data_IF_505228176995
#
_entry.id   IF_505228176995
#
_cell.length_a   1.000
_cell.length_b   1.000
_cell.length_c   1.000
_cell.angle_alpha   90.00
_cell.angle_beta   90.00
_cell.angle_gamma   90.00
#
_symmetry.space_group_name_H-M   'P 1'
#
loop_
_entity.id
_entity.type
_entity.pdbx_description
1 polymer ?
#
# COMPACT_ATOMS: atom_id res chain seq x y z
N UNK A 1 10.62 -9.23 20.65
CA UNK A 1 9.83 -9.87 20.94
C UNK A 1 8.43 -8.50 20.98
N UNK A 2 7.99 -8.70 19.39
CA UNK A 2 6.72 -8.12 19.02
C UNK A 2 5.84 -7.76 20.44
N UNK A 3 5.50 -6.83 20.65
CA UNK A 3 4.02 -7.07 22.09
C UNK A 3 2.94 -7.57 21.36
N UNK A 4 2.31 -8.60 21.64
CA UNK A 4 1.00 -9.22 20.90
C UNK A 4 -0.29 -8.24 21.22
N UNK A 5 -0.78 -8.42 20.68
CA UNK A 5 -2.22 -6.81 20.27
C UNK A 5 -3.03 -7.38 20.86
N UNK A 6 -3.43 -6.42 22.08
CA UNK A 6 -4.10 -6.56 23.84
C UNK A 6 -5.50 -7.46 23.42
N UNK A 7 -5.98 -7.48 22.36
CA UNK A 7 -6.91 -8.47 22.20
C UNK A 7 -7.39 -9.07 21.07
N UNK A 8 -7.00 -10.90 21.01
CA UNK A 8 -7.21 -11.58 19.58
C UNK A 8 -8.33 -10.78 18.55
N UNK A 9 -7.27 -10.43 17.66
CA UNK A 9 -8.14 -10.13 16.12
C UNK A 9 -8.82 -11.44 15.95
N UNK A 10 -10.25 -10.60 15.64
CA UNK A 10 -11.10 -11.57 15.31
C UNK A 10 -12.17 -10.96 13.60
N UNK A 11 -12.37 -11.56 12.72
CA UNK A 11 -12.79 -11.57 11.63
C UNK A 11 -14.61 -11.31 12.14
N UNK A 12 -15.34 -10.66 11.20
CA UNK A 12 -16.71 -9.97 11.28
C UNK A 12 -17.41 -11.07 11.59
N UNK A 13 -17.53 -11.78 10.93
CA UNK A 13 -18.27 -13.74 10.77
C UNK A 13 -17.42 -14.41 11.45
N UNK A 14 -16.46 -14.61 11.88
CA UNK A 14 -15.64 -15.67 12.34
C UNK A 14 -14.98 -16.53 11.61
N UNK A 15 -15.14 -16.09 10.47
CA UNK A 15 -14.38 -16.95 9.39
C UNK A 15 -12.82 -16.90 9.59
N UNK A 16 -12.23 -18.02 9.51
CA UNK A 16 -10.79 -18.34 9.43
C UNK A 16 -10.02 -17.83 8.11
N UNK A 17 -10.59 -17.93 7.36
CA UNK A 17 -9.63 -17.48 5.73
C UNK A 17 -10.20 -16.33 4.97
N UNK A 18 -9.91 -15.69 5.30
CA UNK A 18 -9.85 -13.76 4.56
C UNK A 18 -9.17 -13.36 2.93
N UNK A 19 -9.95 -12.55 2.64
CA UNK A 19 -9.00 -12.07 1.49
C UNK A 19 -8.22 -10.68 1.42
N UNK A 20 -7.01 -10.71 1.51
CA UNK A 20 -6.68 -9.40 1.56
C UNK A 20 -5.75 -8.24 0.81
N UNK A 21 -6.77 -7.77 0.57
CA UNK A 21 -6.64 -6.58 -0.66
C UNK A 21 -5.35 -5.73 -0.23
N UNK A 22 -3.95 -5.76 -1.16
CA UNK A 22 -2.94 -5.01 -1.05
C UNK A 22 -2.27 -4.37 -2.22
N UNK A 23 -1.53 -2.99 -1.51
CA UNK A 23 -1.02 -2.42 -2.88
C UNK A 23 0.34 -2.29 -2.87
N UNK A 24 1.19 -2.43 -1.89
CA UNK A 24 2.69 -2.47 -1.55
C UNK A 24 3.12 -2.70 -0.66
N UNK A 25 4.20 -3.56 -0.55
CA UNK A 25 4.59 -4.32 1.36
C UNK A 25 4.73 -3.39 2.18
N UNK A 26 5.56 -2.12 2.49
CA UNK A 26 5.24 -1.62 3.53
C UNK A 26 3.61 -1.56 4.23
N UNK A 27 2.44 -1.14 3.52
CA UNK A 27 1.66 -1.09 4.25
C UNK A 27 1.12 -2.49 4.35
N UNK A 28 1.53 -3.59 3.75
CA UNK A 28 1.34 -4.87 4.07
C UNK A 28 1.83 -5.63 5.04
N UNK A 29 3.11 -5.48 5.29
CA UNK A 29 3.76 -5.85 6.45
C UNK A 29 3.08 -6.04 7.63
N UNK A 30 3.18 -5.44 8.05
CA UNK A 30 2.05 -5.37 9.95
C UNK A 30 1.22 -6.30 10.13
N UNK A 31 0.50 -6.28 8.99
CA UNK A 31 -0.93 -6.37 8.66
C UNK A 31 -0.90 -8.15 8.57
N UNK A 32 -0.03 -8.43 7.82
CA UNK A 32 0.06 -9.96 7.75
C UNK A 32 0.70 -9.74 8.73
N UNK A 33 1.46 -9.63 9.48
CA UNK A 33 2.23 -10.10 10.53
C UNK A 33 1.53 -10.27 11.91
N UNK A 34 0.47 -9.17 12.29
CA UNK A 34 -1.00 -9.34 12.26
C UNK A 34 -1.98 -10.31 12.29
N UNK A 35 -2.49 -10.62 11.19
CA UNK A 35 -3.12 -11.58 10.79
C UNK A 35 -2.65 -13.05 11.19
N UNK A 36 -0.97 -13.38 10.74
CA UNK A 36 -0.29 -14.35 11.39
C UNK A 36 -0.55 -14.63 12.65
N UNK A 37 -0.46 -13.74 13.04
CA UNK A 37 0.12 -14.09 15.29
C UNK A 37 -1.46 -14.06 15.33
N UNK A 38 -1.86 -13.96 15.05
CA UNK A 38 -3.67 -14.21 15.51
C UNK A 38 -4.22 -15.50 14.81
N UNK A 39 -3.38 -16.25 14.42
CA UNK A 39 -3.63 -17.13 13.58
C UNK A 39 -4.92 -17.51 12.74
N UNK A 40 -4.99 -16.42 12.11
CA UNK A 40 -6.41 -16.59 10.70
C UNK A 40 -5.54 -16.24 9.21
N UNK A 41 -5.94 -17.17 8.64
CA UNK A 41 -5.72 -17.87 7.33
C UNK A 41 -5.59 -16.27 6.75
N UNK A 42 -4.70 -16.01 5.23
CA UNK A 42 -5.32 -15.18 4.37
C UNK A 42 -4.59 -15.35 3.25
N UNK A 43 -4.90 -14.78 1.94
CA UNK A 43 -4.80 -14.81 0.86
C UNK A 43 -4.59 -13.34 0.50
N UNK A 44 -3.54 -13.01 -0.25
CA UNK A 44 -3.13 -11.22 -0.37
C UNK A 44 -3.56 -11.50 -1.92
N UNK A 45 -4.55 -10.55 -2.08
CA UNK A 45 -4.83 -9.77 -3.18
C UNK A 45 -4.16 -8.28 -3.74
N UNK A 46 -2.74 -8.68 -4.84
CA UNK A 46 -2.60 -7.45 -5.27
C UNK A 46 -3.19 -7.22 -6.38
N UNK A 47 -3.48 -5.62 -6.39
CA UNK A 47 -4.80 -4.85 -7.17
C UNK A 47 -4.44 -3.77 -7.12
N UNK A 48 -3.63 -2.75 -7.93
CA UNK A 48 -3.46 -1.70 -7.84
C UNK A 48 -3.07 -0.82 -9.48
N UNK A 49 -4.53 -1.00 -10.47
CA UNK A 49 -4.06 -0.08 -12.12
C UNK A 49 -3.39 1.16 -12.16
N UNK A 50 -3.69 1.95 -11.02
CA UNK A 50 -3.37 3.33 -10.95
C UNK A 50 -1.79 3.44 -10.55
N UNK A 51 -1.12 2.08 -10.37
CA UNK A 51 0.45 2.80 -9.87
C UNK A 51 1.06 2.75 -11.68
N UNK A 52 2.20 3.62 -11.71
CA UNK A 52 2.43 4.47 -12.99
C UNK A 52 3.94 5.31 -12.60
N UNK A 53 4.84 5.04 -13.12
CA UNK A 53 5.09 4.53 -14.22
C UNK A 53 4.82 2.39 -14.15
N UNK A 54 4.91 1.55 -15.31
CA UNK A 54 5.64 0.25 -15.01
C UNK A 54 6.18 -0.26 -13.94
N UNK A 55 7.30 0.49 -14.34
CA UNK A 55 8.78 0.37 -13.86
C UNK A 55 8.62 0.37 -11.36
N UNK A 56 7.36 1.21 -11.51
CA UNK A 56 6.53 1.29 -10.50
C UNK A 56 5.61 0.31 -9.74
N UNK A 57 4.99 -0.44 -10.30
CA UNK A 57 4.61 -1.43 -10.52
C UNK A 57 4.77 -2.68 -10.25
N UNK A 58 5.41 -2.84 -11.13
CA UNK A 58 6.75 -4.17 -10.56
C UNK A 58 7.60 -4.05 -9.83
N UNK A 59 7.89 -2.91 -9.55
CA UNK A 59 8.99 -2.96 -8.11
C UNK A 59 7.97 -3.20 -6.82
N UNK A 60 6.86 -2.43 -6.55
CA UNK A 60 6.17 -2.34 -5.63
C UNK A 60 4.98 -3.77 -5.50
N UNK A 61 4.95 -4.79 -6.88
CA UNK A 61 4.48 -5.75 -6.75
C UNK A 61 5.52 -6.81 -6.45
N UNK A 62 6.80 -6.80 -6.88
CA UNK A 62 7.85 -7.82 -6.81
C UNK A 62 8.40 -8.04 -5.61
N UNK A 63 8.25 -6.50 -4.46
CA UNK A 63 8.70 -6.49 -3.23
C UNK A 63 7.64 -7.07 -2.66
N UNK A 64 6.15 -6.80 -2.68
CA UNK A 64 5.11 -7.65 -1.55
C UNK A 64 4.92 -9.08 -2.03
N UNK A 65 4.97 -9.61 -3.58
CA UNK A 65 5.32 -10.80 -3.42
C UNK A 65 6.73 -11.34 -2.98
N UNK A 66 7.86 -11.14 -2.53
CA UNK A 66 8.78 -11.42 -1.57
C UNK A 66 8.46 -11.16 -0.28
N UNK A 67 7.78 -10.91 0.23
CA UNK A 67 7.58 -10.83 1.70
C UNK A 67 6.34 -11.48 1.43
N UNK A 68 5.24 -11.93 0.71
CA UNK A 68 4.46 -12.74 1.09
C UNK A 68 5.07 -14.38 1.21
N UNK A 69 5.54 -14.54 0.26
CA UNK A 69 7.01 -15.54 0.14
C UNK A 69 7.19 -16.06 1.57
N UNK A 70 8.47 -14.93 1.95
CA UNK A 70 8.75 -15.11 2.64
C UNK A 70 7.85 -15.54 4.30
N UNK A 71 7.15 -15.29 4.56
CA UNK A 71 5.35 -15.58 5.35
C UNK A 71 4.99 -17.16 5.03
N UNK A 72 4.93 -17.55 3.65
CA UNK A 72 4.37 -18.60 3.20
C UNK A 72 3.02 -18.74 3.04
N UNK A 73 2.94 -17.52 2.32
CA UNK A 73 1.04 -16.43 2.18
C UNK A 73 0.99 -16.71 1.21
N UNK A 74 -0.27 -17.03 0.42
CA UNK A 74 -0.63 -17.43 -0.89
C UNK A 74 -0.68 -15.95 -1.27
N UNK A 75 -0.47 -15.69 -2.63
CA UNK A 75 -0.53 -14.24 -3.39
C UNK A 75 -1.09 -13.97 -4.73
N UNK A 76 -1.70 -13.60 -4.85
CA UNK A 76 -2.42 -13.19 -6.21
C UNK A 76 -2.31 -12.28 -6.99
N UNK A 77 -2.07 -12.36 -8.39
CA UNK A 77 -1.62 -10.74 -8.80
C UNK A 77 -2.97 -10.63 -10.17
N UNK A 78 -3.44 -9.27 -9.92
CA UNK A 78 -4.36 -8.99 -10.91
C UNK A 78 -4.05 -8.18 -11.73
N UNK A 79 -4.87 -8.39 -12.93
CA UNK A 79 -4.67 -7.43 -14.59
C UNK A 79 -3.84 -6.06 -14.16
N UNK A 80 -2.63 -5.59 -14.52
CA UNK A 80 -2.81 -4.01 -14.51
C UNK A 80 -3.52 -3.34 -15.77
N UNK A 81 -4.88 -3.53 -15.23
CA UNK A 81 -5.34 -2.49 -16.62
C UNK A 81 -5.48 -0.79 -16.09
N UNK A 82 -4.46 -0.02 -16.56
CA UNK A 82 -4.27 0.79 -15.95
C UNK A 82 -5.53 1.83 -17.51
N UNK A 83 -5.65 1.42 -18.26
CA UNK A 83 -6.06 1.97 -19.51
C UNK A 83 -7.82 2.23 -18.74
N UNK A 84 -8.31 1.29 -18.30
CA UNK A 84 -9.68 1.54 -17.54
C UNK A 84 -10.10 2.31 -16.41
N UNK A 85 -8.55 2.19 -15.68
CA UNK A 85 -8.06 3.59 -14.23
C UNK A 85 -8.07 4.86 -15.00
N UNK A 86 -7.79 4.90 -16.31
CA UNK A 86 -7.66 6.24 -16.44
C UNK A 86 -9.31 7.02 -17.00
N UNK A 87 -9.95 5.77 -17.83
CA UNK A 87 -11.15 5.62 -18.33
C UNK A 87 -12.44 6.20 -17.39
N UNK A 88 -12.07 5.42 -15.43
CA UNK A 88 -12.77 5.94 -14.55
C UNK A 88 -12.74 7.05 -13.99
N UNK A 89 -11.20 7.98 -14.29
CA UNK A 89 -10.91 8.91 -13.57
C UNK A 89 -10.84 10.16 -14.05
N UNK A 90 -10.96 9.85 -15.64
CA UNK A 90 -11.60 11.17 -16.24
C UNK A 90 -12.21 12.18 -16.19
N UNK A 91 -11.70 13.43 -16.10
CA UNK A 91 -12.50 14.67 -15.51
C UNK A 91 -12.43 14.66 -14.16
N UNK A 92 -11.59 13.71 -13.31
CA UNK A 92 -11.09 13.82 -12.21
C UNK A 92 -10.08 14.51 -11.86
N UNK A 93 -9.17 14.39 -12.87
CA UNK A 93 -7.61 14.78 -12.79
C UNK A 93 -6.91 15.80 -12.16
N UNK A 94 -7.63 16.85 -11.59
CA UNK A 94 -7.16 17.94 -10.38
C UNK A 94 -8.14 17.83 -9.36
N UNK A 95 -8.58 17.05 -9.21
CA UNK A 95 -9.34 16.73 -7.63
C UNK A 95 -7.86 17.14 -6.42
N UNK A 96 -8.14 17.10 -5.84
CA UNK A 96 -7.15 16.57 -4.36
C UNK A 96 -7.10 15.32 -4.04
N UNK A 97 -5.98 15.66 -3.36
CA UNK A 97 -5.62 13.38 -2.49
C UNK A 97 -7.18 14.16 -1.58
N UNK A 98 -7.08 12.58 -1.58
CA UNK A 98 -8.47 12.72 -0.18
C UNK A 98 -9.83 12.88 -1.37
N UNK A 99 -9.75 13.52 -2.52
CA UNK A 99 -11.00 14.12 -2.99
C UNK A 99 -11.81 12.80 -4.06
N UNK A 100 -12.63 13.28 -5.09
CA UNK A 100 -13.06 12.34 -5.55
C UNK A 100 -12.20 11.38 -6.53
N UNK A 101 -11.66 11.76 -6.85
CA UNK A 101 -10.65 10.76 -7.76
C UNK A 101 -10.33 9.95 -7.11
N UNK A 102 -9.64 10.00 -5.33
CA UNK A 102 -9.55 8.89 -4.79
C UNK A 102 -10.69 7.96 -4.29
N UNK A 103 -11.96 8.57 -4.13
CA UNK A 103 -13.08 7.61 -4.41
C UNK A 103 -13.04 6.59 -5.51
N UNK A 104 -13.01 7.31 -6.64
CA UNK A 104 -13.10 6.39 -8.01
C UNK A 104 -11.78 5.58 -8.38
N UNK A 105 -10.97 5.81 -7.44
CA UNK A 105 -9.42 4.57 -7.17
C UNK A 105 -9.78 3.52 -6.45
N UNK A 106 -10.37 3.85 -5.41
CA UNK A 106 -10.33 3.04 -4.23
C UNK A 106 -12.17 2.02 -4.47
N UNK A 107 -12.75 2.45 -5.34
CA UNK A 107 -14.00 2.17 -6.01
C UNK A 107 -13.60 1.12 -6.83
N UNK A 108 -13.19 1.34 -7.66
CA UNK A 108 -12.72 0.25 -8.84
C UNK A 108 -11.26 -0.83 -7.99
N UNK A 109 -10.60 -0.70 -7.11
CA UNK A 109 -9.74 -1.23 -6.72
C UNK A 109 -10.81 -2.91 -6.20
N UNK A 110 -11.81 -2.12 -5.17
CA UNK A 110 -12.64 -2.60 -4.11
C UNK A 110 -13.50 -3.46 -4.96
N UNK A 111 -14.35 -3.15 -5.90
CA UNK A 111 -14.95 -3.63 -6.92
C UNK A 111 -14.49 -5.11 -7.62
N UNK A 112 -13.01 -4.92 -7.57
CA UNK A 112 -12.45 -6.24 -8.63
C UNK A 112 -12.29 -7.27 -7.17
N UNK A 113 -11.57 -6.27 -6.21
CA UNK A 113 -11.47 -7.65 -4.92
C UNK A 113 -12.72 -8.00 -4.60
N UNK A 114 -13.78 -7.61 -4.26
CA UNK A 114 -14.77 -7.89 -3.94
C UNK A 114 -15.32 -8.95 -5.00
N UNK A 115 -15.70 -9.11 -6.23
CA UNK A 115 -15.45 -9.83 -7.27
C UNK A 115 -14.75 -11.46 -6.97
N UNK A 116 -13.48 -10.98 -7.05
CA UNK A 116 -12.61 -12.01 -6.40
C UNK A 116 -12.86 -12.75 -5.80
N UNK A 117 -13.19 -11.62 -4.01
CA UNK A 117 -13.49 -12.71 -3.10
C UNK A 117 -15.20 -13.83 -3.46
N UNK A 118 -15.90 -13.35 -3.73
CA UNK A 118 -16.95 -14.19 -4.50
C UNK A 118 -16.58 -15.36 -5.51
N UNK A 119 -15.96 -14.87 -6.22
CA UNK A 119 -15.27 -16.38 -7.30
C UNK A 119 -14.42 -17.20 -6.74
N UNK A 120 -14.02 -16.70 -5.98
CA UNK A 120 -13.01 -17.71 -4.82
C UNK A 120 -13.24 -18.23 -3.33
N UNK A 121 -15.00 -17.69 -3.15
CA UNK A 121 -15.73 -18.29 -1.88
C UNK A 121 -15.24 -17.98 -0.79
N UNK A 122 -14.24 -16.30 -0.49
CA UNK A 122 -14.25 -15.79 0.40
C UNK A 122 -15.55 -14.85 0.97
N UNK A 123 -15.47 -14.78 2.40
CA UNK A 123 -17.14 -14.56 2.87
C UNK A 123 -16.49 -13.20 3.80
N UNK A 124 -15.30 -12.74 3.93
CA UNK A 124 -14.77 -11.74 4.51
C UNK A 124 -13.20 -11.14 3.68
N UNK A 125 -13.23 -10.35 3.55
CA UNK A 125 -11.83 -9.33 2.51
C UNK A 125 -12.17 -8.07 3.33
N UNK A 126 -10.50 -7.57 3.28
CA UNK A 126 -10.35 -6.30 4.03
C UNK A 126 -9.07 -5.89 3.11
N UNK A 127 -8.55 -4.35 3.58
CA UNK A 127 -7.65 -3.53 2.89
C UNK A 127 -6.57 -3.40 3.75
N UNK A 128 -5.31 -3.35 3.09
CA UNK A 128 -3.98 -2.88 3.78
C UNK A 128 -4.01 -1.31 3.68
N UNK A 129 -4.71 -0.83 2.33
CA UNK A 129 -5.36 0.62 1.98
C UNK A 129 -5.41 1.79 4.04
N UNK A 130 -6.08 0.62 4.41
CA UNK A 130 -6.30 1.66 5.76
C UNK A 130 -4.90 2.19 7.16
N UNK A 131 -3.99 1.51 6.37
CA UNK A 131 -2.98 1.99 7.42
C UNK A 131 -2.27 2.89 7.54
N UNK A 132 -2.57 3.83 6.03
CA UNK A 132 -1.34 4.71 5.83
C UNK A 132 -2.43 6.35 6.20
N UNK A 133 -1.43 6.66 6.99
CA UNK A 133 -2.08 7.97 7.71
C UNK A 133 -2.12 9.10 6.87
N UNK A 134 -1.71 8.82 5.45
CA UNK A 134 -2.24 9.77 4.27
C UNK A 134 -3.35 9.53 3.83
N UNK A 135 -4.19 8.66 3.76
CA UNK A 135 -5.10 8.21 3.45
C UNK A 135 -6.64 8.83 4.12
N UNK A 136 -7.73 8.73 3.49
CA UNK A 136 -9.08 9.20 4.29
C UNK A 136 -9.35 7.64 4.83
N UNK A 137 -9.27 7.10 5.88
CA UNK A 137 -9.88 6.01 6.72
C UNK A 137 -11.26 5.59 6.37
N UNK A 138 -12.21 6.68 6.20
CA UNK A 138 -13.82 6.61 6.58
C UNK A 138 -13.87 6.43 4.78
N UNK A 139 -13.27 7.21 3.58
CA UNK A 139 -13.09 6.80 2.18
C UNK A 139 -13.37 5.65 2.09
N UNK A 140 -11.42 5.55 2.67
CA UNK A 140 -11.75 3.87 2.14
C UNK A 140 -12.73 3.00 2.49
N UNK A 141 -13.22 2.86 3.45
CA UNK A 141 -14.10 1.88 4.41
C UNK A 141 -15.44 1.96 3.73
N UNK A 142 -15.93 3.40 3.32
CA UNK A 142 -17.33 3.02 2.42
C UNK A 142 -17.00 3.09 1.19
N UNK A 143 -15.69 2.87 0.41
CA UNK A 143 -15.68 2.14 -0.70
C UNK A 143 -15.59 0.75 -0.76
N UNK A 144 -15.24 -0.10 0.51
CA UNK A 144 -15.55 -1.61 0.56
C UNK A 144 -16.49 -2.04 0.70
N UNK A 145 -16.73 -1.04 1.52
CA UNK A 145 -18.60 -1.88 2.40
C UNK A 145 -19.20 -1.74 0.87
N UNK A 146 -19.53 -0.21 0.62
CA UNK A 146 -19.99 -0.61 -0.64
C UNK A 146 -19.69 -1.60 -1.91
N UNK A 147 -18.54 -1.90 -2.44
CA UNK A 147 -18.13 -2.91 -3.06
C UNK A 147 -18.48 -4.75 -2.39
N UNK A 148 -18.60 -4.73 -0.99
CA UNK A 148 -19.28 -5.99 -0.62
C UNK A 148 -20.59 -5.95 -0.86
N UNK A 149 -21.09 -4.76 -0.70
CA UNK A 149 -22.56 -5.05 -0.68
C UNK A 149 -23.30 -5.26 -1.94
N UNK A 150 -22.94 -5.23 -2.84
CA UNK A 150 -22.90 -6.10 -4.21
C UNK A 150 -22.67 -7.86 -4.36
N UNK A 151 -22.31 -8.18 -3.34
CA UNK A 151 -22.44 -9.54 -3.14
C UNK A 151 -23.09 -10.20 -2.47
N UNK A 152 -23.86 -10.79 -2.22
CA UNK A 152 -24.75 -11.29 -0.99
C UNK A 152 -24.02 -12.37 -0.16
N UNK A 153 -23.73 -11.74 1.55
CA UNK A 153 -22.44 -12.44 2.30
C UNK A 153 -21.52 -12.36 2.41
N UNK A 154 -20.83 -11.25 1.50
CA UNK A 154 -19.26 -10.64 1.44
C UNK A 154 -19.52 -9.88 2.80
N UNK A 155 -18.71 -9.62 3.23
CA UNK A 155 -18.36 -8.56 4.33
C UNK A 155 -16.65 -8.02 4.25
N UNK A 156 -17.21 -6.56 4.12
CA UNK A 156 -15.71 -5.55 4.07
C UNK A 156 -15.56 -5.68 5.40
N UNK A 157 -14.45 -6.14 5.82
CA UNK A 157 -13.81 -5.78 7.09
C UNK A 157 -12.70 -4.31 7.43
N UNK A 158 -13.22 -3.23 8.12
CA UNK A 158 -13.25 -1.79 8.51
C UNK A 158 -12.28 -1.84 9.53
N UNK A 159 -11.58 -3.19 10.21
CA UNK A 159 -10.56 -3.27 11.18
C UNK A 159 -9.53 -1.58 11.10
N UNK A 160 -9.65 -1.08 11.85
CA UNK A 160 -8.02 -0.21 12.23
C UNK A 160 -6.80 -0.11 12.44
N UNK A 161 -5.99 -1.07 11.36
CA UNK A 161 -4.66 -1.41 11.37
C UNK A 161 -3.91 -0.17 11.88
N UNK A 162 -4.10 1.02 12.23
CA UNK A 162 -3.59 2.12 13.18
C UNK A 162 -3.55 1.98 14.47
N UNK A 163 -4.54 1.34 15.15
CA UNK A 163 -4.79 1.30 16.54
C UNK A 163 -3.70 0.33 16.86
N UNK A 164 -3.11 0.03 18.23
CA UNK A 164 -2.30 -0.49 18.98
C UNK A 164 -0.82 -0.56 18.53
N UNK A 165 -0.37 0.54 17.60
CA UNK A 165 0.74 0.93 17.31
C UNK A 165 0.85 0.08 16.34
N UNK A 166 0.38 -0.06 15.16
CA UNK A 166 0.45 0.03 14.11
C UNK A 166 0.80 0.32 12.77
N UNK A 167 0.96 1.81 13.00
CA UNK A 167 1.35 2.59 12.42
C UNK A 167 3.29 2.40 12.38
N UNK A 168 3.49 2.51 13.80
CA UNK A 168 4.72 2.29 14.29
C UNK A 168 5.34 0.90 13.79
N UNK A 169 4.73 -0.33 14.03
CA UNK A 169 5.22 -0.99 13.53
C UNK A 169 5.21 -1.54 11.68
N UNK A 170 4.17 -0.70 10.97
CA UNK A 170 5.15 -0.20 9.67
C UNK A 170 6.23 0.09 9.29
N UNK A 171 6.54 0.84 10.09
CA UNK A 171 8.20 1.65 9.95
C UNK A 171 8.97 0.84 10.12
N UNK A 172 8.99 -0.16 11.32
CA UNK A 172 9.99 -0.72 12.00
C UNK A 172 10.46 -2.34 10.87
N UNK A 173 8.89 -2.77 10.10
CA UNK A 173 9.04 -3.93 9.40
C UNK A 173 9.40 -3.25 8.20
N UNK A 174 9.12 -2.21 7.70
CA UNK A 174 9.45 -1.77 6.50
C UNK A 174 11.22 -1.50 6.53
N UNK A 175 11.21 -1.26 8.02
CA UNK A 175 12.75 -0.98 7.99
C UNK A 175 13.70 -2.70 7.91
N UNK A 176 13.23 -3.46 8.68
CA UNK A 176 13.81 -4.60 8.84
C UNK A 176 13.95 -5.22 7.69
N UNK A 177 13.05 -4.95 6.65
CA UNK A 177 12.74 -5.55 5.33
C UNK A 177 13.37 -4.63 4.57
N UNK A 178 13.93 -3.60 4.31
CA UNK A 178 14.52 -3.04 3.28
C UNK A 178 13.62 -2.24 2.51
N UNK A 179 12.17 -1.76 2.48
CA UNK A 179 11.15 -2.29 1.92
C UNK A 179 11.70 -0.42 0.95
N UNK A 180 11.23 -0.50 -0.63
CA UNK A 180 10.77 0.72 -1.21
C UNK A 180 10.35 1.32 -0.59
N UNK A 181 10.84 2.44 -0.29
CA UNK A 181 10.29 4.00 0.22
C UNK A 181 9.68 4.45 -0.85
N UNK A 182 8.20 4.48 -0.94
CA UNK A 182 7.40 5.29 -1.85
C UNK A 182 7.16 6.65 -1.04
N UNK A 183 7.05 7.89 -2.35
CA UNK A 183 7.38 8.72 -1.91
C UNK A 183 5.88 9.52 -2.35
N UNK A 184 4.96 8.75 -3.07
CA UNK A 184 3.70 9.36 -3.89
C UNK A 184 2.79 7.92 -3.63
N UNK A 185 1.61 8.03 -3.98
CA UNK A 185 0.08 7.39 -3.78
C UNK A 185 0.33 5.99 -4.81
N UNK A 186 1.00 6.17 -6.16
CA UNK A 186 1.04 5.73 -7.14
C UNK A 186 0.58 6.22 -7.96
N UNK A 187 -0.28 6.99 -8.38
CA UNK A 187 -0.52 7.60 -9.41
C UNK A 187 -0.23 9.02 -10.07
N UNK A 188 -0.13 8.59 -11.85
CA UNK A 188 0.14 9.96 -12.11
C UNK A 188 0.02 11.58 -11.43
N UNK A 189 -1.44 11.51 -10.89
CA UNK A 189 -1.67 12.81 -10.12
C UNK A 189 -1.36 12.82 -8.77
N UNK A 190 -0.61 11.75 -8.38
CA UNK A 190 -0.47 11.83 -6.98
C UNK A 190 1.10 11.89 -6.38
N UNK A 191 1.85 11.55 -8.14
CA UNK A 191 2.98 12.05 -8.46
C UNK A 191 3.20 13.80 -8.59
N UNK A 192 2.81 14.14 -10.04
CA UNK A 192 2.57 15.38 -10.12
C UNK A 192 2.19 16.68 -8.71
N UNK A 193 0.89 16.24 -7.90
CA UNK A 193 0.92 17.09 -6.73
C UNK A 193 2.44 17.00 -5.43
N UNK A 194 2.59 15.91 -5.55
CA UNK A 194 3.84 15.85 -4.55
C UNK A 194 4.74 16.32 -4.92
N UNK A 195 5.44 16.71 -6.80
CA UNK A 195 6.57 17.04 -6.96
C UNK A 195 6.62 18.67 -6.93
N UNK A 196 4.78 18.92 -7.08
CA UNK A 196 4.52 20.45 -7.29
C UNK A 196 4.92 20.74 -5.84
N UNK A 197 4.30 20.59 -4.69
CA UNK A 197 4.69 20.42 -3.17
C UNK A 197 6.14 20.29 -2.96
N UNK A 198 6.71 19.46 -3.52
CA UNK A 198 8.74 19.55 -3.26
C UNK A 198 9.29 20.40 -3.71
N UNK A 199 8.76 20.64 -5.11
CA UNK A 199 9.52 22.16 -6.15
C UNK A 199 9.35 23.50 -5.05
N UNK A 200 8.03 23.65 -4.43
CA UNK A 200 7.45 25.04 -3.75
C UNK A 200 8.16 24.89 -2.75
N UNK A 201 9.02 23.94 -1.92
CA UNK A 201 9.81 23.93 -0.79
C UNK A 201 11.15 23.83 -1.18
N UNK A 202 11.40 24.23 -2.44
CA UNK A 202 12.69 23.93 -2.61
C UNK A 202 13.95 22.74 -2.79
N UNK A 203 12.87 21.85 -2.72
CA UNK A 203 13.52 19.96 -2.84
C UNK A 203 13.24 19.40 -4.39
N UNK A 204 14.30 18.70 -4.88
CA UNK A 204 13.97 18.20 -5.75
C UNK A 204 13.13 17.00 -6.03
N UNK A 205 13.01 17.16 -7.45
CA UNK A 205 11.38 15.99 -7.77
C UNK A 205 11.67 14.84 -7.15
N UNK A 206 10.77 13.90 -7.10
CA UNK A 206 10.90 12.76 -6.71
C UNK A 206 11.50 11.80 -8.02
N UNK A 207 12.90 10.52 -7.02
CA UNK A 207 13.13 9.91 -8.46
C UNK A 207 12.67 8.68 -7.71
N UNK A 208 12.78 7.77 -8.67
CA UNK A 208 12.12 6.33 -8.20
C UNK A 208 13.08 5.22 -8.00
N UNK A 209 12.35 4.16 -7.16
CA UNK A 209 13.53 3.10 -7.30
C UNK A 209 14.32 3.24 -6.66
N UNK A 210 14.82 4.78 -5.60
CA UNK A 210 16.19 4.75 -4.91
C UNK A 210 16.44 4.82 -3.52
N UNK A 211 14.93 5.00 -2.64
CA UNK A 211 14.89 5.17 -1.73
C UNK A 211 14.52 3.44 -1.07
N UNK A 212 14.89 3.18 0.24
CA UNK A 212 14.86 1.82 0.88
C UNK A 212 14.75 2.41 1.93
N UNK A 213 13.80 1.88 3.32
CA UNK A 213 13.72 2.11 4.15
C UNK A 213 14.87 1.47 4.78
N UNK A 214 15.62 1.94 6.06
CA UNK A 214 16.83 1.45 6.80
C UNK A 214 18.01 1.58 6.08
N UNK A 215 18.24 1.92 4.37
CA UNK A 215 19.30 1.84 3.92
C UNK A 215 19.99 3.19 4.05
N UNK A 216 19.12 4.25 3.86
CA UNK A 216 20.03 5.65 3.73
C UNK A 216 19.99 5.89 5.32
N UNK A 217 20.12 5.53 6.03
CA UNK A 217 20.55 5.70 7.56
C UNK A 217 21.50 5.33 7.78
N UNK A 218 22.34 4.38 6.99
CA UNK A 218 23.67 3.78 7.32
C UNK A 218 24.87 4.24 5.86
N UNK A 219 24.07 5.26 4.92
CA UNK A 219 24.72 5.86 4.53
C UNK A 219 25.32 7.10 4.68
N UNK A 220 25.53 7.47 5.83
CA UNK A 220 25.58 8.67 6.84
C UNK A 220 27.23 8.74 7.09
N UNK A 221 28.34 8.52 6.25
CA UNK A 221 29.91 8.32 6.21
C UNK A 221 30.54 8.06 4.50
N UNK A 222 29.90 9.06 3.62
CA UNK A 222 31.46 9.44 2.52
C UNK A 222 32.36 10.18 2.87
N UNK A 223 33.97 10.10 3.00
CA UNK A 223 34.21 11.40 2.96
C UNK A 223 34.16 12.41 1.81
N UNK A 224 34.25 13.80 1.95
CA UNK A 224 34.24 14.52 0.59
C UNK A 224 36.16 14.41 0.80
N UNK A 225 35.66 14.30 -0.39
CA UNK A 225 37.10 13.98 -1.67
C UNK A 225 37.03 15.49 -2.28
N UNK A 226 38.15 16.20 -1.50
CA UNK A 226 38.03 17.51 -1.85
C UNK A 226 38.78 17.65 -3.09
N UNK A 227 38.12 18.90 -3.98
CA UNK A 227 38.55 18.74 -5.43
C UNK A 227 40.06 19.19 -5.69
N UNK A 228 40.45 18.66 -6.59
CA UNK A 228 42.06 19.38 -7.01
C UNK A 228 41.95 20.57 -7.82
N UNK A 229 42.50 21.24 -6.62
CA UNK A 229 42.57 23.18 -7.39
C UNK A 229 44.20 23.69 -7.09
N UNK A 230 44.04 23.09 -8.81
CA UNK A 230 45.12 23.65 -9.58
C UNK A 230 46.62 24.70 -8.62
N UNK A 231 47.51 24.33 -9.25
CA UNK A 231 48.47 25.48 -8.52
C UNK A 231 48.88 26.64 -9.62
N UNK A 232 49.29 27.32 -9.43
CA UNK A 232 49.40 29.07 -9.88
C UNK A 232 50.50 29.46 -9.51
N UNK A 233 51.74 29.52 -9.71
CA UNK A 233 53.02 30.26 -9.85
C UNK A 233 54.36 29.26 -9.36
#
# INVERSE_FOLDING_TARGET
>A
MSKKPATPLQTPDGSRHILLHSCCAPCAGPIMDDIRAASIDFTVLFYNPNIHPMAEYELRKEENIRYAEKLGVPFVDLDYDKDRWFERVKGLEWEPERGARCTACFDMRFERSALYAREHGFTVFTSTLGISRWKDMAQINACGERAAARHGGLQYWTYNWRKGGGSQRMIEIAKEESFYQQEYCGCVYSLRDSNRHRIAQGRSKIVRGVKFYGRDETAGAVPSEAATGISKR
#
